data_IF_783600810930
#
_entry.id   IF_783600810930
#
_cell.length_a   1.000
_cell.length_b   1.000
_cell.length_c   1.000
_cell.angle_alpha   90.00
_cell.angle_beta   90.00
_cell.angle_gamma   90.00
#
_symmetry.space_group_name_H-M   'P 1'
#
loop_
_entity.id
_entity.type
_entity.pdbx_description
1 polymer ?
#
# COMPACT_ATOMS: atom_id res chain seq x y z
N UNK A 1 -27.71 -1.21 -22.34
CA UNK A 1 -26.95 -0.02 -22.88
C UNK A 1 -26.07 0.44 -21.59
N UNK A 2 -26.47 0.82 -20.23
CA UNK A 2 -25.72 1.13 -19.40
C UNK A 2 -24.58 0.14 -19.08
N UNK A 3 -24.10 -0.79 -18.88
CA UNK A 3 -23.19 -2.03 -18.75
C UNK A 3 -22.20 -1.88 -20.11
N UNK A 4 -22.64 -1.38 -21.49
CA UNK A 4 -21.81 -1.35 -22.90
C UNK A 4 -21.07 0.05 -22.08
N UNK A 5 -21.01 1.09 -21.28
CA UNK A 5 -20.97 1.82 -21.73
C UNK A 5 -19.62 2.13 -20.10
N UNK A 6 -19.89 0.94 -19.86
CA UNK A 6 -19.51 0.52 -18.73
C UNK A 6 -17.67 -0.32 -19.09
N UNK A 7 -18.08 -0.43 -20.15
CA UNK A 7 -16.91 -2.28 -20.59
C UNK A 7 -16.35 -1.08 -21.67
N UNK A 8 -16.78 -0.20 -21.99
CA UNK A 8 -16.33 1.03 -23.01
C UNK A 8 -15.11 1.97 -22.25
N UNK A 9 -15.43 2.34 -20.98
CA UNK A 9 -14.47 3.01 -20.15
C UNK A 9 -13.40 2.59 -19.27
N UNK A 10 -13.98 1.27 -18.77
CA UNK A 10 -12.67 0.06 -18.26
C UNK A 10 -11.98 0.09 -19.74
N UNK A 11 -11.98 -0.16 -20.76
CA UNK A 11 -11.14 -0.57 -21.60
C UNK A 11 -10.35 0.69 -22.39
N UNK A 12 -11.10 1.93 -21.63
CA UNK A 12 -10.43 2.83 -21.93
C UNK A 12 -9.19 3.76 -21.15
N UNK A 13 -9.65 3.13 -19.68
CA UNK A 13 -9.17 3.61 -18.40
C UNK A 13 -7.61 2.39 -18.47
N UNK A 14 -8.42 1.02 -19.19
CA UNK A 14 -6.62 0.04 -19.54
C UNK A 14 -6.12 0.36 -20.35
N UNK A 15 -6.40 0.91 -21.32
CA UNK A 15 -5.49 1.45 -22.77
C UNK A 15 -4.74 2.73 -22.53
N UNK A 16 -5.23 3.51 -21.41
CA UNK A 16 -4.54 4.66 -21.38
C UNK A 16 -3.43 4.39 -20.36
N UNK A 17 -3.78 3.29 -19.21
CA UNK A 17 -2.59 2.76 -17.84
C UNK A 17 -1.51 2.25 -18.74
N UNK A 18 -1.82 1.00 -19.48
CA UNK A 18 -1.00 0.82 -20.11
C UNK A 18 0.20 1.39 -21.11
N UNK A 19 -0.65 2.29 -21.71
CA UNK A 19 0.17 3.15 -22.88
C UNK A 19 1.05 4.25 -21.48
N UNK A 20 0.44 4.71 -20.73
CA UNK A 20 1.19 5.38 -19.92
C UNK A 20 2.60 4.39 -19.24
N UNK A 21 2.28 3.12 -18.75
CA UNK A 21 3.54 2.55 -18.44
C UNK A 21 3.81 2.49 -19.15
N UNK A 22 4.14 1.58 -20.79
CA UNK A 22 4.84 1.61 -21.65
C UNK A 22 5.71 3.09 -22.24
N UNK A 23 5.09 4.46 -22.04
CA UNK A 23 5.95 5.47 -22.08
C UNK A 23 7.07 5.97 -20.86
N UNK A 24 6.65 5.33 -20.25
CA UNK A 24 7.35 5.56 -18.81
C UNK A 24 8.60 4.35 -18.54
N UNK A 25 8.13 3.62 -19.15
CA UNK A 25 9.70 2.27 -19.58
C UNK A 25 10.19 2.56 -20.58
N UNK A 26 10.10 3.04 -22.01
CA UNK A 26 10.89 3.82 -22.80
C UNK A 26 11.61 5.10 -22.46
N UNK A 27 10.94 6.10 -21.60
CA UNK A 27 12.58 7.12 -20.80
C UNK A 27 12.87 6.59 -19.58
N UNK A 28 12.68 6.13 -18.94
CA UNK A 28 13.82 5.30 -17.55
C UNK A 28 14.29 3.94 -17.81
N UNK A 29 14.30 3.22 -18.96
CA UNK A 29 14.84 1.71 -18.75
C UNK A 29 14.12 0.65 -18.52
N UNK A 30 14.17 -0.33 -18.72
CA UNK A 30 12.98 -1.51 -18.11
C UNK A 30 14.38 -2.10 -17.24
N UNK A 31 14.11 -3.05 -16.03
CA UNK A 31 12.43 -2.30 -15.39
C UNK A 31 12.65 -1.07 -14.42
N UNK A 32 11.44 -0.39 -14.55
CA UNK A 32 10.93 0.91 -13.92
C UNK A 32 10.97 0.65 -12.51
N UNK A 33 12.25 0.84 -11.66
CA UNK A 33 12.22 0.64 -10.31
C UNK A 33 10.66 1.64 -9.77
N UNK A 34 10.07 0.55 -8.70
CA UNK A 34 8.89 1.01 -7.92
C UNK A 34 7.63 1.15 -9.14
N UNK A 35 7.36 0.60 -10.48
CA UNK A 35 6.44 0.67 -10.96
C UNK A 35 5.16 0.39 -10.49
N UNK A 36 5.03 -0.04 -9.64
CA UNK A 36 3.94 -0.57 -9.08
C UNK A 36 3.73 0.91 -7.64
N UNK A 37 4.40 1.39 -7.64
CA UNK A 37 4.36 2.27 -6.54
C UNK A 37 3.67 4.06 -7.38
N UNK A 38 4.62 4.10 -8.46
CA UNK A 38 3.90 5.61 -8.76
C UNK A 38 2.73 5.44 -9.67
N UNK A 39 2.49 4.29 -10.84
CA UNK A 39 2.14 3.80 -11.86
C UNK A 39 0.43 3.61 -10.95
N UNK A 40 0.33 2.76 -10.25
CA UNK A 40 -1.12 2.51 -9.53
C UNK A 40 -1.68 3.90 -8.32
N UNK A 41 -1.20 4.61 -8.43
CA UNK A 41 -1.56 6.05 -7.97
C UNK A 41 -2.19 7.32 -9.43
N UNK A 42 -1.86 6.41 -10.85
CA UNK A 42 -2.33 7.08 -12.17
C UNK A 42 -3.74 6.66 -12.36
N UNK A 43 -3.17 4.45 -12.13
CA UNK A 43 -5.17 3.70 -12.12
C UNK A 43 -5.42 4.45 -11.07
N UNK A 44 -5.43 4.48 -9.93
CA UNK A 44 -6.50 4.86 -8.85
C UNK A 44 -7.32 6.27 -9.46
N UNK A 45 -6.68 7.28 -9.78
CA UNK A 45 -7.17 8.65 -10.14
C UNK A 45 -7.91 8.41 -11.39
N UNK A 46 -7.72 7.61 -12.65
CA UNK A 46 -8.16 7.22 -13.57
C UNK A 46 -10.03 6.52 -12.71
N UNK A 47 -9.79 5.50 -12.22
CA UNK A 47 -10.99 4.40 -11.69
C UNK A 47 -11.84 5.52 -11.01
N UNK A 48 -11.58 6.66 -9.69
CA UNK A 48 -12.01 7.19 -9.18
C UNK A 48 -12.98 8.07 -10.00
N UNK A 49 -11.85 8.96 -10.87
CA UNK A 49 -12.31 10.52 -11.91
C UNK A 49 -13.52 9.38 -12.81
N UNK A 50 -13.18 8.08 -13.76
CA UNK A 50 -14.25 7.11 -14.83
C UNK A 50 -15.23 6.83 -13.94
N UNK A 51 -15.31 6.40 -12.82
CA UNK A 51 -16.87 6.01 -11.83
C UNK A 51 -17.64 7.98 -11.38
N UNK A 52 -16.49 8.61 -10.77
CA UNK A 52 -17.28 9.75 -10.54
C UNK A 52 -18.29 10.38 -11.94
N UNK A 53 -17.79 10.50 -13.15
CA UNK A 53 -18.54 10.71 -14.13
C UNK A 53 -18.90 9.71 -14.55
N UNK A 54 -19.05 8.69 -14.83
CA UNK A 54 -20.32 7.78 -14.47
C UNK A 54 -21.53 7.50 -13.79
N UNK A 55 -20.78 7.94 -12.65
CA UNK A 55 -22.03 8.14 -11.81
C UNK A 55 -22.63 9.11 -10.87
N UNK A 56 -21.76 10.12 -11.22
CA UNK A 56 -22.22 11.53 -11.04
C UNK A 56 -23.43 12.17 -10.87
N UNK A 57 -24.55 11.84 -12.03
CA UNK A 57 -26.29 12.41 -12.12
C UNK A 57 -26.79 11.48 -10.90
N UNK A 58 -26.43 10.41 -10.59
CA UNK A 58 -27.40 9.17 -9.83
C UNK A 58 -26.67 9.61 -8.33
N UNK A 59 -25.63 9.83 -8.02
CA UNK A 59 -24.93 10.07 -7.25
C UNK A 59 -25.31 11.96 -6.45
N UNK A 60 -25.58 12.37 -7.50
CA UNK A 60 -26.61 13.45 -6.71
C UNK A 60 -27.85 13.07 -6.64
N UNK A 61 -28.11 12.28 -7.18
CA UNK A 61 -29.64 12.29 -6.76
C UNK A 61 -30.37 11.45 -5.77
N UNK A 62 -28.80 10.16 -5.17
CA UNK A 62 -28.93 9.50 -3.17
C UNK A 62 -28.11 9.64 -2.81
N UNK A 63 -28.28 9.92 -2.24
CA UNK A 63 -27.34 10.14 -0.44
C UNK A 63 -26.77 8.78 -0.74
N UNK A 64 -27.44 7.64 -0.13
CA UNK A 64 -26.68 6.04 -0.72
C UNK A 64 -25.84 5.75 -1.45
N UNK A 65 -26.15 6.28 -2.74
CA UNK A 65 -25.12 5.63 -3.86
C UNK A 65 -23.56 6.74 -3.50
N UNK A 66 -23.37 7.48 -2.92
CA UNK A 66 -22.94 8.64 -2.51
C UNK A 66 -21.56 8.43 -1.16
N UNK A 67 -22.76 7.64 -0.56
CA UNK A 67 -21.88 7.20 1.00
C UNK A 67 -21.33 5.70 0.60
N UNK A 68 -21.49 4.80 -0.51
CA UNK A 68 -21.34 3.50 -1.00
C UNK A 68 -19.83 4.34 -2.04
N UNK A 69 -19.33 4.92 -2.78
CA UNK A 69 -18.77 5.34 -3.67
C UNK A 69 -17.71 6.18 -2.53
N UNK A 70 -17.96 6.86 -1.77
CA UNK A 70 -16.78 7.65 -0.79
C UNK A 70 -16.36 6.53 0.25
N UNK A 71 -16.81 5.70 0.71
CA UNK A 71 -16.59 4.25 1.41
C UNK A 71 -15.20 3.43 0.57
N UNK A 72 -15.60 3.62 -1.01
CA UNK A 72 -14.91 2.60 -1.43
C UNK A 72 -13.76 3.02 -2.39
N UNK A 73 -13.96 4.51 -2.40
CA UNK A 73 -12.77 5.65 -2.50
C UNK A 73 -11.84 5.50 -1.66
N UNK A 74 -12.13 5.46 0.04
CA UNK A 74 -11.74 5.74 0.78
C UNK A 74 -10.50 4.36 0.81
N UNK A 75 -11.57 3.26 0.62
CA UNK A 75 -10.20 1.92 0.90
C UNK A 75 -9.92 1.95 -0.08
N UNK A 76 -9.78 2.37 -1.81
CA UNK A 76 -8.65 2.20 -2.89
C UNK A 76 -7.35 3.21 -1.92
N UNK A 77 -7.95 4.41 -1.75
CA UNK A 77 -6.79 5.22 -1.09
C UNK A 77 -6.44 4.62 0.61
N UNK A 78 -6.86 3.91 1.05
CA UNK A 78 -5.94 3.24 1.68
C UNK A 78 -5.33 2.30 1.80
N UNK A 79 -5.82 1.62 0.73
CA UNK A 79 -5.13 0.37 0.35
C UNK A 79 -3.34 0.95 -0.73
N UNK A 80 -3.34 2.06 -1.13
CA UNK A 80 -2.41 2.44 -2.04
C UNK A 80 -1.60 3.41 -0.94
N UNK A 81 -2.09 4.09 0.17
CA UNK A 81 -1.50 5.01 0.96
C UNK A 81 0.22 4.53 1.49
N UNK A 82 0.17 3.13 1.85
CA UNK A 82 1.85 2.59 2.10
C UNK A 82 2.83 2.75 0.48
N UNK A 83 1.81 2.75 -0.83
CA UNK A 83 2.85 3.21 -1.76
C UNK A 83 3.13 4.14 -2.08
N UNK A 84 2.95 5.89 -1.06
CA UNK A 84 3.13 6.67 -0.90
C UNK A 84 3.99 6.94 -0.03
N UNK A 85 3.64 6.62 1.26
CA UNK A 85 4.43 6.75 2.71
C UNK A 85 5.67 5.53 2.58
N UNK A 86 5.89 4.71 2.09
CA UNK A 86 7.19 4.24 2.36
C UNK A 86 8.27 4.95 1.27
N UNK A 87 7.88 5.52 0.43
CA UNK A 87 9.18 6.16 -0.36
C UNK A 87 9.57 7.21 0.21
N UNK A 88 8.45 7.76 0.74
CA UNK A 88 8.46 9.17 1.31
C UNK A 88 9.66 9.22 3.13
N UNK A 89 9.34 8.04 3.15
CA UNK A 89 9.46 7.60 4.74
C UNK A 89 11.58 7.04 4.58
N UNK A 90 11.56 6.48 3.51
CA UNK A 90 12.49 6.04 2.74
C UNK A 90 13.70 7.16 2.34
N UNK A 91 13.04 8.32 1.80
CA UNK A 91 13.40 9.40 1.71
C UNK A 91 14.14 10.51 2.87
N UNK A 92 12.61 10.58 3.89
CA UNK A 92 13.52 11.02 5.41
C UNK A 92 14.29 10.00 5.80
N UNK A 93 14.74 8.71 5.59
CA UNK A 93 16.05 7.80 6.18
C UNK A 93 17.00 8.16 5.30
N UNK A 94 16.79 8.50 4.18
CA UNK A 94 18.71 9.16 3.53
C UNK A 94 18.87 10.61 3.87
N UNK A 95 18.00 11.30 4.34
CA UNK A 95 17.90 12.47 4.97
C UNK A 95 19.18 12.47 6.06
N UNK A 96 18.43 11.73 6.78
CA UNK A 96 18.62 11.46 8.02
C UNK A 96 20.17 10.62 9.01
N UNK A 97 20.55 9.92 7.00
CA UNK A 97 22.02 9.42 7.20
C UNK A 97 23.19 10.02 8.31
N UNK A 98 23.07 11.13 8.22
CA UNK A 98 24.14 11.62 9.48
C UNK A 98 23.59 11.82 10.95
N UNK A 99 22.30 11.82 11.26
CA UNK A 99 21.98 11.60 13.02
C UNK A 99 21.30 10.61 13.23
N UNK A 100 22.16 9.41 13.90
CA UNK A 100 21.84 8.20 14.65
C UNK A 100 20.75 8.46 15.83
N UNK A 101 20.43 9.37 15.92
CA UNK A 101 19.38 9.68 17.00
C UNK A 101 17.92 9.72 16.46
N UNK A 102 17.74 10.51 14.81
CA UNK A 102 16.78 10.26 13.90
C UNK A 102 16.61 9.19 13.00
N UNK A 103 17.37 8.32 12.88
CA UNK A 103 17.36 6.78 12.23
C UNK A 103 16.64 5.88 13.33
N UNK A 104 17.15 5.80 14.66
CA UNK A 104 16.33 5.30 15.58
C UNK A 104 14.96 5.54 15.70
N UNK A 105 14.70 6.70 15.54
CA UNK A 105 13.04 7.20 15.67
C UNK A 105 12.53 7.11 14.78
N UNK A 106 13.11 6.85 13.47
CA UNK A 106 12.64 6.12 12.28
C UNK A 106 12.44 4.64 12.43
N UNK A 107 12.91 3.80 12.72
CA UNK A 107 13.31 2.52 12.70
C UNK A 107 11.98 2.16 13.95
N UNK A 108 11.36 2.65 15.02
CA UNK A 108 10.66 2.96 16.06
C UNK A 108 8.83 3.38 15.18
N UNK A 109 8.84 4.22 14.05
CA UNK A 109 7.94 4.76 13.19
C UNK A 109 7.15 3.71 12.50
N UNK A 110 8.33 2.77 11.90
CA UNK A 110 7.64 1.66 11.27
C UNK A 110 6.90 0.84 11.72
N UNK A 111 6.81 0.16 12.67
CA UNK A 111 6.45 -0.85 13.48
C UNK A 111 4.49 -0.02 13.82
N UNK A 112 4.97 1.37 14.34
CA UNK A 112 3.54 2.33 14.01
C UNK A 112 2.49 2.74 12.87
N UNK A 113 3.53 2.69 11.54
CA UNK A 113 2.87 2.87 10.81
C UNK A 113 1.98 1.58 10.44
N UNK A 114 2.92 0.26 9.96
CA UNK A 114 2.37 -0.98 9.87
C UNK A 114 0.83 -1.23 10.53
N UNK A 115 0.99 -0.91 11.78
CA UNK A 115 -0.11 -0.93 13.10
C UNK A 115 -1.38 -0.18 13.06
N UNK A 116 -1.12 2.03 11.86
CA UNK A 116 -2.08 2.63 11.72
C UNK A 116 -2.82 1.97 10.44
N UNK A 117 -1.85 1.35 9.44
CA UNK A 117 -2.55 0.70 7.97
C UNK A 117 -3.45 -0.49 8.82
N UNK A 118 -3.16 -1.46 9.11
CA UNK A 118 -3.97 -2.04 9.40
C UNK A 118 -5.26 -1.99 10.38
N UNK A 119 -4.93 -0.98 11.10
CA UNK A 119 -6.25 -0.19 11.62
C UNK A 119 -7.07 0.53 10.63
N UNK A 120 -6.90 1.15 9.48
CA UNK A 120 -7.22 1.83 8.64
C UNK A 120 -7.88 0.63 7.75
N UNK A 121 -7.09 0.02 6.95
CA UNK A 121 -7.64 -1.33 6.78
C UNK A 121 -8.57 -2.21 7.01
N UNK A 122 -8.71 -2.27 8.47
CA UNK A 122 -9.63 -3.04 9.24
C UNK A 122 -10.88 -2.04 8.96
N UNK A 123 -10.72 -1.01 9.50
CA UNK A 123 -12.12 -0.09 9.47
C UNK A 123 -12.39 -0.17 7.96
N UNK A 124 -12.20 0.19 6.88
CA UNK A 124 -12.36 0.30 5.29
C UNK A 124 -13.26 -1.21 5.05
N UNK A 125 -12.55 -1.80 5.70
CA UNK A 125 -13.23 -3.66 5.26
C UNK A 125 -14.17 -4.21 6.06
N UNK A 126 -14.18 -3.40 6.79
CA UNK A 126 -15.45 -4.11 7.57
C UNK A 126 -16.67 -4.56 6.86
N UNK A 127 -17.14 -4.19 5.77
CA UNK A 127 -18.25 -4.40 5.11
C UNK A 127 -17.61 -6.00 4.11
N UNK A 128 -16.72 -6.18 4.12
CA UNK A 128 -15.95 -7.29 3.63
C UNK A 128 -14.92 -8.28 4.41
N UNK A 129 -15.74 -9.04 5.28
CA UNK A 129 -15.27 -9.26 6.48
C UNK A 129 -14.04 -10.60 5.73
N UNK A 130 -14.42 -11.45 4.90
CA UNK A 130 -13.85 -12.44 4.64
C UNK A 130 -12.78 -12.50 3.49
N UNK A 131 -12.61 -11.00 3.30
CA UNK A 131 -11.37 -10.36 2.21
C UNK A 131 -10.46 -9.93 3.27
N UNK A 132 -10.89 -9.37 4.18
CA UNK A 132 -10.18 -8.30 5.14
C UNK A 132 -8.92 -8.65 5.54
N UNK A 133 -8.54 -9.70 6.10
CA UNK A 133 -7.41 -10.49 6.62
C UNK A 133 -5.97 -10.85 5.53
N UNK A 134 -6.56 -10.88 4.25
CA UNK A 134 -5.95 -11.27 2.87
C UNK A 134 -5.23 -9.58 2.73
N UNK A 135 -5.73 -9.04 2.14
CA UNK A 135 -5.96 -7.83 1.91
C UNK A 135 -4.61 -6.61 3.13
N UNK A 136 -5.22 -6.73 3.87
CA UNK A 136 -4.37 -6.47 5.52
C UNK A 136 -3.29 -6.73 5.33
N UNK A 137 -2.90 -8.28 5.30
CA UNK A 137 -1.31 -8.97 5.16
C UNK A 137 -0.73 -8.91 4.33
N UNK A 138 -1.40 -8.77 2.93
CA UNK A 138 -1.06 -8.20 1.47
C UNK A 138 0.07 -6.88 1.56
N UNK A 139 -1.08 -6.26 1.84
CA UNK A 139 -0.39 -5.17 1.56
C UNK A 139 0.70 -4.48 3.05
N UNK A 140 0.54 -4.52 3.73
CA UNK A 140 1.48 -4.39 5.00
C UNK A 140 2.62 -5.00 4.83
N UNK A 141 2.71 -6.27 4.76
CA UNK A 141 3.54 -7.39 4.92
C UNK A 141 4.52 -7.33 3.50
N UNK A 142 3.87 -7.06 2.16
CA UNK A 142 4.56 -6.80 0.56
C UNK A 142 5.05 -5.62 0.92
N UNK A 143 4.41 -4.23 1.19
CA UNK A 143 4.88 -2.99 1.15
C UNK A 143 6.45 -3.17 2.39
N UNK A 144 6.08 -3.46 3.65
CA UNK A 144 6.87 -3.69 4.56
C UNK A 144 8.52 -3.93 4.19
N UNK A 145 7.97 -5.22 3.34
CA UNK A 145 8.97 -6.13 2.74
C UNK A 145 10.20 -5.86 2.01
N UNK A 146 9.08 -4.79 0.59
CA UNK A 146 9.73 -4.13 0.03
C UNK A 146 11.20 -3.14 0.70
N UNK A 147 10.37 -2.65 1.90
CA UNK A 147 10.64 -1.09 2.00
C UNK A 147 12.24 -1.36 2.95
N UNK A 148 11.96 -3.01 3.79
CA UNK A 148 12.85 -3.33 4.57
C UNK A 148 14.34 -3.89 3.34
N UNK A 149 13.73 -4.06 2.06
CA UNK A 149 14.78 -4.72 1.22
C UNK A 149 15.51 -3.38 0.64
N UNK A 150 14.51 -2.52 0.09
CA UNK A 150 15.23 -1.01 0.00
C UNK A 150 16.08 -0.44 0.87
N UNK A 151 16.02 -0.14 2.14
CA UNK A 151 16.97 0.29 3.13
C UNK A 151 18.64 -0.96 3.68
N UNK A 152 18.13 -1.81 3.27
CA UNK A 152 19.06 -2.92 2.85
C UNK A 152 19.61 -3.03 2.34
N UNK A 153 19.12 -2.87 0.74
CA UNK A 153 20.05 -2.42 -0.06
C UNK A 153 20.42 -0.73 -0.69
N UNK A 154 20.42 -0.19 0.18
CA UNK A 154 21.04 1.25 0.19
C UNK A 154 21.61 1.74 1.35
N UNK A 155 21.76 1.37 2.62
CA UNK A 155 22.53 1.03 3.93
C UNK A 155 23.84 0.99 3.78
N UNK A 156 24.98 1.42 3.18
CA UNK A 156 26.13 1.34 3.44
C UNK A 156 26.23 0.99 4.56
N UNK A 157 25.93 1.21 5.80
CA UNK A 157 26.15 1.07 7.11
C UNK A 157 26.03 -0.73 7.63
N UNK A 158 26.34 -1.71 8.26
CA UNK A 158 26.61 -3.06 8.73
C UNK A 158 25.30 -2.65 9.83
N UNK A 159 25.59 -1.91 10.60
CA UNK A 159 24.78 -1.39 12.24
C UNK A 159 22.75 -1.38 11.22
N UNK A 160 22.41 -0.88 10.57
CA UNK A 160 20.92 -0.92 10.08
C UNK A 160 20.70 -2.10 9.76
N UNK A 161 21.17 -3.05 8.92
CA UNK A 161 20.86 -5.11 8.21
C UNK A 161 21.04 -5.45 9.56
N UNK A 162 21.82 -5.65 10.51
CA UNK A 162 22.00 -6.29 11.35
C UNK A 162 20.76 -5.70 12.59
N UNK A 163 20.46 -4.40 12.82
CA UNK A 163 18.92 -3.98 13.57
C UNK A 163 17.65 -4.66 13.30
N UNK A 164 17.77 -5.23 11.57
CA UNK A 164 16.28 -5.51 11.37
C UNK A 164 16.00 -7.02 10.93
N UNK A 165 17.68 -7.54 10.81
CA UNK A 165 17.80 -9.12 11.22
C UNK A 165 17.27 -9.56 12.55
N UNK A 166 17.91 -8.68 13.56
CA UNK A 166 17.29 -9.29 14.44
C UNK A 166 15.84 -8.67 15.33
N UNK A 167 15.03 -8.02 14.47
CA UNK A 167 13.84 -7.62 15.20
C UNK A 167 12.79 -8.32 14.33
N UNK A 168 13.54 -9.17 12.95
CA UNK A 168 12.78 -9.97 12.41
C UNK A 168 12.86 -10.80 12.97
N UNK A 169 13.95 -11.46 13.83
CA UNK A 169 14.16 -12.62 14.35
C UNK A 169 13.51 -12.97 15.66
N UNK A 170 13.49 -12.00 16.54
CA UNK A 170 12.59 -11.77 17.84
C UNK A 170 10.80 -12.13 17.70
N UNK A 171 11.02 -11.13 16.23
CA UNK A 171 9.48 -10.95 15.62
C UNK A 171 9.05 -12.99 15.16
N UNK A 172 10.18 -13.50 14.79
CA UNK A 172 9.61 -15.06 14.76
C UNK A 172 9.52 -15.60 15.59
N UNK A 173 10.43 -15.66 16.82
CA UNK A 173 10.47 -16.23 18.01
C UNK A 173 9.62 -15.84 18.92
N UNK A 174 8.65 -15.10 18.70
CA UNK A 174 7.75 -14.28 19.67
C UNK A 174 5.98 -15.57 19.01
N UNK A 175 6.31 -14.63 17.68
CA UNK A 175 4.89 -16.11 16.64
C UNK A 175 4.97 -17.38 17.24
N UNK A 176 6.19 -17.85 17.37
CA UNK A 176 6.65 -19.22 17.31
C UNK A 176 5.98 -19.71 18.96
N UNK A 177 6.39 -19.10 19.86
CA UNK A 177 6.42 -18.82 21.18
C UNK A 177 4.19 -18.81 21.20
N UNK A 178 3.65 -17.50 20.88
CA UNK A 178 2.22 -17.44 20.89
C UNK A 178 1.46 -18.81 20.07
N UNK A 179 1.94 -19.42 19.19
CA UNK A 179 1.22 -20.32 18.43
C UNK A 179 1.76 -21.75 19.42
N UNK A 180 2.97 -21.74 20.19
CA UNK A 180 3.22 -23.18 20.74
C UNK A 180 2.45 -23.04 22.20
N UNK A 181 1.97 -21.33 22.83
CA UNK A 181 0.98 -21.28 24.50
C UNK A 181 -0.59 -21.42 23.35
N UNK A 182 -0.69 -21.62 22.94
CA UNK A 182 -2.68 -21.33 21.81
C UNK A 182 -2.72 -22.89 21.39
N UNK A 183 -1.35 -24.49 20.97
CA UNK A 183 -1.38 -25.29 21.09
C UNK A 183 -1.41 -25.98 22.18
N UNK A 184 -0.84 -25.55 23.20
CA UNK A 184 -0.70 -26.13 24.87
C UNK A 184 -2.54 -25.97 25.31
N UNK A 185 -3.20 -24.81 25.09
CA UNK A 185 -4.99 -25.01 25.49
C UNK A 185 -5.63 -25.66 24.63
N UNK A 186 -5.47 -26.11 23.81
CA UNK A 186 -6.53 -26.70 23.18
C UNK A 186 -6.47 -28.30 23.55
#
# INVERSE_FOLDING_TARGET
ERKVWLYIMSAGISAVYTGFYFAVALAVGFPVPFSYLTLDMVWISLIVGGLWIYIGPTCRASATVRQCLKKHAIFIYAASSLAVVYPLFYYAFLCAREYASVQLLLTFALPIIKMMEKLLLYRTTAHASDLQPVFIAFNVDVFNALFVSSCMRNSTSMSVTTTLMMADFVGACAALYGLQNTIVHI
#
